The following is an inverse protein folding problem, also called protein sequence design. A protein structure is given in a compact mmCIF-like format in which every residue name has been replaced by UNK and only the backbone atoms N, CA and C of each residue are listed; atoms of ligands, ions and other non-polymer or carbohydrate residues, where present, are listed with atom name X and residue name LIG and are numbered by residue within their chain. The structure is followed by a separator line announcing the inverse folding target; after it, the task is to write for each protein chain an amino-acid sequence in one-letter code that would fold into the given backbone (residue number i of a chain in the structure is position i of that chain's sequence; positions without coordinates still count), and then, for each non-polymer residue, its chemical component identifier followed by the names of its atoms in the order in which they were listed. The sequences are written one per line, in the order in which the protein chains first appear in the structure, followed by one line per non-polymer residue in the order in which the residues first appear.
data_IF_398069908415
#
_entry.id   IF_398069908415
#
_cell.length_a   1.000
_cell.length_b   1.000
_cell.length_c   1.000
_cell.angle_alpha   90.00
_cell.angle_beta   90.00
_cell.angle_gamma   90.00
#
_symmetry.space_group_name_H-M   'P 1'
#
loop_
_entity.id
_entity.type
_entity.pdbx_description
1 polymer ?
#
# COMPACT_ATOMS: atom_id res chain seq x y z
N UNK A 1 5.49 20.61 69.36
CA UNK A 1 5.68 20.80 68.10
C UNK A 1 7.31 19.70 68.35
N UNK A 2 7.10 18.51 67.90
CA UNK A 2 8.25 18.43 67.31
C UNK A 2 9.29 19.10 66.31
N UNK A 3 10.51 19.59 66.46
CA UNK A 3 10.94 20.48 65.94
C UNK A 3 12.03 19.27 64.98
N UNK A 4 11.62 19.69 63.54
CA UNK A 4 12.26 18.87 62.61
C UNK A 4 13.92 19.19 62.79
N UNK A 5 14.84 18.20 62.56
CA UNK A 5 16.23 18.84 62.55
C UNK A 5 16.49 18.77 61.33
N UNK A 6 17.77 20.00 60.92
CA UNK A 6 18.36 19.71 59.52
C UNK A 6 18.89 18.23 59.08
N UNK A 7 19.25 17.73 60.25
CA UNK A 7 18.98 15.74 59.71
C UNK A 7 18.16 15.46 59.28
N UNK A 8 17.05 15.57 59.79
CA UNK A 8 15.50 14.66 59.36
C UNK A 8 15.08 15.65 58.17
N UNK A 9 15.32 16.96 57.89
CA UNK A 9 14.88 17.44 56.59
C UNK A 9 15.66 16.88 55.19
N UNK A 10 17.37 16.70 55.72
CA UNK A 10 17.91 16.31 54.73
C UNK A 10 17.52 14.68 54.33
N UNK A 11 16.70 14.39 55.38
CA UNK A 11 16.72 12.43 55.18
C UNK A 11 15.43 12.39 54.18
N UNK A 12 14.28 13.50 54.72
CA UNK A 12 13.02 13.68 54.08
C UNK A 12 13.49 14.53 52.41
N UNK A 13 14.21 15.12 52.50
CA UNK A 13 14.91 15.37 50.83
C UNK A 13 15.10 14.67 49.94
N UNK A 14 16.49 13.72 50.52
CA UNK A 14 16.96 12.45 49.43
C UNK A 14 15.82 11.35 49.94
N UNK A 15 14.94 11.20 50.64
CA UNK A 15 13.85 9.93 50.39
C UNK A 15 12.80 10.21 49.34
N UNK A 16 12.08 11.57 48.98
CA UNK A 16 11.15 12.32 48.05
C UNK A 16 12.32 12.05 46.77
N UNK A 17 13.09 12.84 46.99
CA UNK A 17 14.19 12.38 45.19
C UNK A 17 14.39 11.51 45.21
N UNK A 18 14.31 10.25 46.12
CA UNK A 18 14.51 8.74 46.03
C UNK A 18 13.21 7.85 44.98
N UNK A 19 11.79 8.89 46.14
CA UNK A 19 10.73 8.20 45.16
C UNK A 19 10.30 8.96 43.65
N UNK A 20 10.86 10.08 43.13
CA UNK A 20 10.43 10.71 42.24
C UNK A 20 11.53 9.95 41.24
N UNK A 21 12.61 9.34 41.40
CA UNK A 21 13.79 8.71 40.29
C UNK A 21 13.24 7.39 39.97
N UNK A 22 12.30 6.91 41.53
CA UNK A 22 12.15 5.90 40.74
C UNK A 22 10.52 5.50 40.05
N UNK A 23 9.73 6.96 40.13
CA UNK A 23 8.30 7.25 39.46
C UNK A 23 8.92 7.44 38.05
N UNK A 24 9.75 8.12 37.75
CA UNK A 24 10.72 8.49 36.32
C UNK A 24 11.15 7.40 35.64
N UNK A 25 11.72 5.93 36.49
CA UNK A 25 12.04 5.03 35.45
C UNK A 25 11.18 3.85 35.39
N UNK A 26 10.25 3.92 35.78
CA UNK A 26 9.29 2.58 36.15
C UNK A 26 8.04 3.08 35.09
N UNK A 27 7.76 4.48 34.45
CA UNK A 27 6.72 4.87 33.23
C UNK A 27 7.04 4.81 31.61
N UNK A 28 8.26 4.28 31.22
CA UNK A 28 8.59 3.95 30.07
C UNK A 28 8.24 2.76 29.67
N UNK A 29 8.48 1.79 30.74
CA UNK A 29 8.38 -0.08 30.69
C UNK A 29 7.27 -0.30 30.78
N UNK A 30 5.90 0.20 32.01
CA UNK A 30 4.74 -0.09 31.42
C UNK A 30 3.90 -0.30 30.83
N UNK A 31 3.92 1.15 29.83
CA UNK A 31 3.25 0.99 28.54
C UNK A 31 3.66 0.45 27.24
N UNK A 32 5.06 -0.07 27.43
CA UNK A 32 5.44 -1.30 26.56
C UNK A 32 5.29 -2.83 27.08
N UNK A 33 4.67 -2.45 28.05
CA UNK A 33 3.99 -4.33 28.58
C UNK A 33 2.87 -4.14 28.80
N UNK A 34 2.07 -2.74 28.26
CA UNK A 34 0.65 -2.82 28.11
C UNK A 34 0.75 -3.74 27.13
N UNK A 35 -0.04 -5.32 27.19
CA UNK A 35 -0.22 -5.73 25.81
C UNK A 35 -0.83 -5.00 24.79
N UNK A 36 -1.10 -5.40 23.73
CA UNK A 36 -1.69 -4.37 22.62
C UNK A 36 -2.61 -5.55 22.76
N UNK A 37 -3.98 -5.31 23.43
CA UNK A 37 -4.92 -6.15 23.47
C UNK A 37 -5.44 -5.75 22.01
N UNK A 38 -5.56 -6.97 21.07
CA UNK A 38 -5.75 -6.73 19.67
C UNK A 38 -7.71 -6.52 19.94
N UNK A 39 -8.11 -5.22 19.40
CA UNK A 39 -9.57 -4.76 19.61
C UNK A 39 -10.07 -4.27 21.18
N UNK A 40 -8.61 -3.13 21.74
CA UNK A 40 -8.79 -2.53 22.81
C UNK A 40 -9.37 -1.34 22.45
N UNK A 41 -10.28 -0.23 23.23
CA UNK A 41 -10.78 0.72 22.62
C UNK A 41 -9.77 1.88 22.54
N UNK A 42 -9.70 2.69 20.72
CA UNK A 42 -8.32 3.37 20.59
C UNK A 42 -9.28 4.32 20.97
N UNK A 43 -8.64 5.49 21.62
CA UNK A 43 -9.07 6.82 22.10
C UNK A 43 -8.03 7.53 21.41
N UNK A 44 -8.29 9.02 20.88
CA UNK A 44 -7.81 9.92 20.39
C UNK A 44 -6.80 10.41 21.73
N UNK A 45 -5.84 10.38 21.98
CA UNK A 45 -5.36 11.28 22.96
C UNK A 45 -5.55 12.67 23.24
N UNK A 46 -5.54 13.15 22.26
CA UNK A 46 -5.87 14.67 22.69
C UNK A 46 -7.49 15.23 23.06
N UNK A 47 -8.50 14.35 22.02
CA UNK A 47 -9.80 14.70 22.12
C UNK A 47 -10.66 13.93 23.55
N UNK A 48 -10.08 12.45 23.65
CA UNK A 48 -10.55 11.56 23.87
C UNK A 48 -11.60 10.87 23.73
N UNK A 49 -11.81 11.21 22.02
CA UNK A 49 -12.86 10.88 21.81
C UNK A 49 -12.75 9.14 21.28
N UNK A 50 -13.53 8.36 21.13
CA UNK A 50 -13.59 6.56 20.72
C UNK A 50 -13.54 6.81 18.94
N UNK A 51 -12.70 6.06 18.72
CA UNK A 51 -12.41 5.42 17.17
C UNK A 51 -13.42 4.00 17.54
N UNK A 52 -13.63 4.04 16.27
CA UNK A 52 -14.12 3.13 15.47
C UNK A 52 -13.09 2.12 14.61
N UNK A 53 -13.20 1.38 14.32
CA UNK A 53 -12.30 0.51 13.40
C UNK A 53 -12.53 -0.15 11.98
N UNK A 54 -12.23 0.29 11.26
CA UNK A 54 -13.44 -0.46 10.09
C UNK A 54 -11.77 -1.65 8.75
N UNK A 55 -11.90 -2.66 8.77
CA UNK A 55 -11.31 -3.52 8.29
C UNK A 55 -11.46 -2.44 6.22
N UNK A 56 -10.09 -2.99 5.76
CA UNK A 56 -10.26 -2.38 4.06
C UNK A 56 -9.26 -3.17 3.49
N UNK A 57 -9.04 -2.77 2.55
CA UNK A 57 -8.02 -2.92 1.58
C UNK A 57 -6.93 -2.19 1.51
N UNK A 58 -5.60 -1.87 1.13
CA UNK A 58 -4.75 -0.61 0.69
C UNK A 58 -5.11 -1.04 -1.09
N UNK A 59 -4.96 0.12 -1.33
CA UNK A 59 -5.05 0.04 -2.97
C UNK A 59 -4.15 0.79 -3.42
N UNK A 60 -3.22 1.51 -2.79
CA UNK A 60 -1.69 2.48 -3.29
C UNK A 60 -0.84 1.73 -3.83
N UNK A 61 -0.92 0.12 -4.42
CA UNK A 61 0.18 -0.16 -4.62
C UNK A 61 -0.80 -1.88 -5.26
N UNK A 62 -0.20 -2.26 -6.19
CA UNK A 62 -1.06 -4.18 -6.58
C UNK A 62 -0.56 -5.09 -5.40
N UNK A 63 0.23 -4.73 -4.24
CA UNK A 63 -0.01 -5.58 -3.17
C UNK A 63 -1.08 -6.10 -2.30
N UNK A 64 -2.16 -4.89 -2.16
CA UNK A 64 -3.29 -5.55 -1.60
C UNK A 64 -3.22 -5.82 -0.10
N UNK A 65 -2.65 -4.89 0.33
CA UNK A 65 -2.34 -5.16 1.69
C UNK A 65 -3.53 -4.73 2.59
N UNK A 66 -3.87 -5.51 3.69
CA UNK A 66 -4.94 -5.59 4.42
C UNK A 66 -4.65 -4.23 5.37
N UNK A 67 -5.62 -3.69 5.79
CA UNK A 67 -5.47 -2.08 6.41
C UNK A 67 -6.64 -2.33 7.33
N UNK A 68 -6.77 -1.28 8.40
CA UNK A 68 -7.60 -1.15 9.45
C UNK A 68 -7.65 0.58 9.09
N UNK A 69 -8.77 1.15 9.33
CA UNK A 69 -9.44 2.63 9.37
C UNK A 69 -9.71 2.95 10.14
N UNK A 70 -9.02 3.57 10.60
CA UNK A 70 -9.65 4.32 12.69
C UNK A 70 -10.07 5.78 12.07
N UNK A 71 -11.64 6.16 12.64
CA UNK A 71 -12.70 6.75 12.46
C UNK A 71 -13.10 7.27 13.52
N UNK A 72 -13.19 8.50 13.49
CA UNK A 72 -13.64 9.63 14.65
C UNK A 72 -14.64 10.52 14.06
N UNK A 73 -15.82 10.49 15.17
CA UNK A 73 -17.03 11.34 14.68
C UNK A 73 -17.07 11.26 12.92
N UNK A 74 -17.07 10.35 12.08
CA UNK A 74 -17.62 9.84 10.66
C UNK A 74 -16.23 10.61 10.13
N UNK A 75 -15.16 10.84 10.31
CA UNK A 75 -13.56 11.14 9.74
C UNK A 75 -12.88 10.11 10.19
N UNK A 76 -12.28 9.75 8.97
CA UNK A 76 -10.40 9.02 8.37
C UNK A 76 -9.56 9.93 9.48
N UNK A 77 -9.68 9.39 10.45
CA UNK A 77 -8.05 9.97 11.27
C UNK A 77 -6.56 9.17 11.12
N UNK A 78 -7.09 7.81 10.50
CA UNK A 78 -5.52 7.12 10.37
C UNK A 78 -5.87 6.00 9.71
N UNK A 79 -4.85 5.25 8.41
CA UNK A 79 -4.75 3.75 8.23
C UNK A 79 -3.56 3.39 9.64
N UNK A 80 -4.10 2.14 9.38
CA UNK A 80 -3.03 1.27 10.19
C UNK A 80 -3.24 -0.38 9.72
N UNK A 81 -1.98 -0.87 9.27
CA UNK A 81 -2.08 -2.60 9.12
C UNK A 81 -3.02 -2.95 9.70
N UNK A 82 -3.92 -3.84 9.11
CA UNK A 82 -4.84 -5.30 9.73
C UNK A 82 -3.27 -6.61 10.05
N UNK A 83 -3.69 -6.79 11.33
CA UNK A 83 -3.10 -7.87 12.37
C UNK A 83 -3.05 -8.62 11.63
N UNK A 84 -4.84 -9.06 11.28
CA UNK A 84 -5.28 -10.34 10.36
C UNK A 84 -4.83 -10.80 9.36
N UNK A 85 -3.75 -9.99 8.62
CA UNK A 85 -4.12 -9.81 7.29
C UNK A 85 -2.79 -11.03 7.13
N UNK A 86 -2.89 -11.47 6.26
CA UNK A 86 -1.23 -13.10 6.25
C UNK A 86 -0.29 -11.99 5.47
N UNK A 87 -0.50 -11.40 4.87
CA UNK A 87 0.55 -10.71 3.49
C UNK A 87 1.02 -9.40 4.39
N UNK A 88 0.67 -8.49 5.02
CA UNK A 88 1.27 -7.86 5.33
C UNK A 88 1.44 -7.37 7.37
N UNK A 89 0.71 -8.28 7.93
CA UNK A 89 0.21 -8.69 9.71
C UNK A 89 0.33 -7.36 10.31
N UNK A 90 -0.33 -6.56 9.89
CA UNK A 90 0.11 -5.53 10.87
C UNK A 90 0.70 -4.17 10.51
N UNK A 91 1.55 -4.39 9.46
CA UNK A 91 2.91 -3.85 9.09
C UNK A 91 2.06 -2.91 7.67
N UNK A 92 2.79 -1.28 7.62
CA UNK A 92 2.16 -0.68 6.48
C UNK A 92 2.91 0.29 5.95
N UNK A 93 3.49 0.50 5.01
CA UNK A 93 4.39 1.26 3.63
C UNK A 93 3.78 2.86 4.20
N UNK A 94 5.01 3.67 3.89
CA UNK A 94 4.54 5.18 3.79
C UNK A 94 3.33 5.39 2.89
N UNK A 95 3.32 4.85 1.39
CA UNK A 95 2.51 4.96 0.54
C UNK A 95 0.52 4.77 1.27
N UNK A 96 0.85 3.45 1.83
CA UNK A 96 -0.61 2.98 2.55
C UNK A 96 -0.92 3.90 4.12
N UNK A 97 -0.11 4.94 4.72
CA UNK A 97 -0.46 5.39 5.53
C UNK A 97 -0.73 7.20 4.97
N UNK A 98 -0.11 7.30 3.86
CA UNK A 98 0.20 8.97 3.62
C UNK A 98 -2.03 8.68 2.24
N UNK A 99 -2.49 7.29 2.04
CA UNK A 99 -3.36 7.04 0.88
C UNK A 99 -4.60 7.46 1.70
N UNK A 100 -4.81 8.30 3.05
CA UNK A 100 -6.03 9.13 3.88
C UNK A 100 -5.62 10.51 2.58
N UNK A 101 -4.71 11.03 2.20
CA UNK A 101 -4.83 12.05 1.56
C UNK A 101 -5.12 12.07 0.31
N UNK A 102 -5.38 10.62 -0.02
CA UNK A 102 -6.50 10.57 -1.18
C UNK A 102 -7.81 10.86 -1.30
N UNK A 103 -8.55 10.21 0.09
CA UNK A 103 -9.41 10.75 0.75
C UNK A 103 -10.06 12.05 0.81
N UNK A 104 -9.19 12.55 1.39
CA UNK A 104 -9.39 14.39 1.62
C UNK A 104 -8.88 15.43 0.58
N UNK A 105 -8.49 15.02 -0.25
CA UNK A 105 -7.62 15.31 -1.53
C UNK A 105 -8.81 16.76 -2.13
N UNK A 106 -8.21 17.68 -2.21
CA UNK A 106 -9.14 19.21 -1.90
C UNK A 106 -9.49 19.18 -3.73
N UNK A 107 -8.64 18.54 -4.56
CA UNK A 107 -9.05 18.50 -5.95
C UNK A 107 -9.59 17.60 -6.47
N UNK A 108 -9.70 16.44 -5.85
CA UNK A 108 -11.01 14.91 -5.79
C UNK A 108 -12.01 15.54 -6.91
N UNK A 109 -12.65 14.76 -7.82
CA UNK A 109 -13.70 14.71 -8.36
C UNK A 109 -14.98 14.46 -7.40
N UNK A 110 -15.90 15.47 -7.28
CA UNK A 110 -16.94 15.35 -6.16
C UNK A 110 -18.55 15.06 -7.22
N UNK A 111 -18.08 15.53 -8.44
CA UNK A 111 -19.65 15.31 -9.77
C UNK A 111 -18.82 15.04 -10.61
N UNK A 112 -19.90 14.55 -11.27
CA UNK A 112 -19.47 14.02 -12.83
C UNK A 112 -19.49 15.16 -13.86
N UNK A 113 -18.50 15.56 -14.38
CA UNK A 113 -18.10 16.28 -15.44
C UNK A 113 -18.24 16.32 -17.03
N UNK A 114 -18.77 16.96 -17.64
CA UNK A 114 -18.98 17.07 -18.92
C UNK A 114 -17.99 18.09 -19.65
N UNK A 115 -17.20 17.81 -20.60
CA UNK A 115 -16.47 18.58 -21.31
C UNK A 115 -17.86 19.44 -22.82
N UNK A 116 -17.60 21.21 -22.14
CA UNK A 116 -18.25 21.77 -22.87
C UNK A 116 -17.44 22.68 -24.34
N UNK A 117 -16.24 22.21 -24.14
CA UNK A 117 -15.28 22.85 -24.93
C UNK A 117 -14.57 21.74 -26.26
N UNK A 118 -13.33 22.33 -26.45
CA UNK A 118 -12.98 21.29 -27.62
C UNK A 118 -12.02 20.34 -27.06
N UNK A 119 -12.03 19.13 -27.89
CA UNK A 119 -10.90 18.25 -27.52
C UNK A 119 -9.74 18.57 -27.25
N UNK A 120 -8.96 18.20 -26.14
CA UNK A 120 -7.49 18.98 -26.03
C UNK A 120 -7.61 19.93 -24.82
N UNK A 121 -8.45 20.45 -24.58
CA UNK A 121 -8.84 22.15 -23.72
C UNK A 121 -9.14 21.14 -22.24
N UNK A 122 -8.47 21.93 -21.64
CA UNK A 122 -7.64 21.57 -20.18
C UNK A 122 -9.05 22.39 -19.07
N UNK A 123 -8.76 21.78 -17.65
CA UNK A 123 -9.47 22.48 -16.44
C UNK A 123 -9.87 23.35 -17.01
N UNK A 124 -8.74 24.54 -16.37
CA UNK A 124 -8.27 25.90 -16.41
C UNK A 124 -9.31 26.72 -17.84
N UNK A 125 -9.60 26.05 -18.94
CA UNK A 125 -10.40 27.17 -19.83
C UNK A 125 -11.44 26.92 -20.12
N UNK A 126 -12.44 26.64 -18.83
CA UNK A 126 -13.39 26.57 -18.63
C UNK A 126 -14.55 25.69 -19.62
N UNK A 127 -13.67 24.96 -19.91
CA UNK A 127 -13.96 23.67 -20.90
C UNK A 127 -14.84 22.55 -20.32
N UNK A 128 -15.15 22.84 -19.11
CA UNK A 128 -15.77 21.62 -18.19
C UNK A 128 -16.51 22.18 -17.12
N UNK A 129 -18.37 21.66 -17.23
CA UNK A 129 -18.98 21.98 -16.63
C UNK A 129 -19.70 20.55 -15.09
N UNK A 130 -19.90 21.24 -14.55
CA UNK A 130 -20.66 20.18 -13.62
C UNK A 130 -22.13 20.10 -14.04
N UNK A 131 -22.35 18.09 -14.16
CA UNK A 131 -23.45 18.06 -14.63
C UNK A 131 -24.01 16.76 -12.78
N UNK A 132 -25.35 16.25 -13.18
CA UNK A 132 -25.61 15.66 -12.18
C UNK A 132 -25.87 14.04 -12.77
N UNK A 133 -25.41 12.83 -11.72
CA UNK A 133 -25.18 11.57 -12.06
C UNK A 133 -26.25 11.31 -13.45
N UNK A 134 -27.79 11.23 -13.18
CA UNK A 134 -28.74 10.61 -14.03
C UNK A 134 -28.14 11.32 -15.44
N UNK A 135 -28.56 12.77 -15.68
CA UNK A 135 -27.51 12.86 -16.75
C UNK A 135 -26.25 12.71 -17.01
N UNK A 136 -25.38 12.20 -16.53
CA UNK A 136 -23.78 11.88 -17.14
C UNK A 136 -24.42 10.38 -17.52
N UNK A 137 -25.01 9.47 -16.78
CA UNK A 137 -25.83 8.10 -16.96
C UNK A 137 -26.93 7.84 -18.37
N UNK A 138 -27.54 8.81 -18.36
CA UNK A 138 -28.31 9.36 -19.85
C UNK A 138 -27.66 9.43 -20.89
N UNK A 139 -26.76 10.47 -21.02
CA UNK A 139 -25.87 10.24 -22.00
C UNK A 139 -24.26 9.40 -22.30
N UNK A 140 -24.07 8.78 -21.81
CA UNK A 140 -23.16 7.66 -21.64
C UNK A 140 -23.78 6.40 -22.29
N UNK A 141 -25.08 6.04 -21.57
CA UNK A 141 -26.10 5.11 -21.75
C UNK A 141 -26.82 5.46 -23.48
N UNK A 142 -27.10 6.92 -23.76
CA UNK A 142 -27.53 6.98 -24.73
C UNK A 142 -26.50 6.61 -25.84
N UNK A 143 -24.98 7.11 -25.63
CA UNK A 143 -24.31 6.68 -26.68
C UNK A 143 -23.47 5.42 -26.95
N UNK A 144 -23.84 4.68 -25.69
CA UNK A 144 -23.14 3.36 -26.11
C UNK A 144 -24.80 2.55 -26.78
N UNK A 145 -25.82 3.11 -26.24
CA UNK A 145 -27.36 2.24 -27.18
C UNK A 145 -27.15 2.81 -28.58
N UNK A 146 -26.92 4.02 -29.23
CA UNK A 146 -26.58 4.36 -30.56
C UNK A 146 -25.31 3.38 -30.91
N UNK A 147 -23.93 3.45 -30.69
CA UNK A 147 -23.17 2.64 -30.88
C UNK A 147 -23.29 1.56 -31.20
N UNK A 148 -24.40 0.37 -30.65
CA UNK A 148 -24.47 -0.74 -30.90
C UNK A 148 -25.60 -0.82 -31.72
N UNK A 149 -26.92 0.18 -31.80
CA UNK A 149 -28.01 0.12 -32.88
C UNK A 149 -27.23 0.40 -34.03
N UNK A 150 -25.83 0.80 -34.45
CA UNK A 150 -25.44 1.38 -35.76
C UNK A 150 -24.28 0.14 -36.19
N UNK A 151 -24.92 -1.15 -35.45
CA UNK A 151 -23.76 -2.29 -35.39
C UNK A 151 -22.36 -1.84 -34.85
N UNK A 152 -21.82 -0.80 -34.19
CA UNK A 152 -20.59 -0.67 -33.97
C UNK A 152 -20.07 -0.71 -32.72
N UNK A 153 -20.86 -1.79 -31.84
CA UNK A 153 -19.83 -2.57 -30.51
C UNK A 153 -18.61 -2.85 -30.62
N UNK A 154 -17.71 -3.38 -31.59
CA UNK A 154 -16.61 -3.29 -31.80
C UNK A 154 -15.51 -2.46 -31.47
N UNK A 155 -16.42 -0.92 -31.90
CA UNK A 155 -15.50 0.15 -32.01
C UNK A 155 -15.08 0.70 -29.95
N UNK A 156 -16.16 -0.01 -29.28
CA UNK A 156 -15.97 0.32 -27.66
C UNK A 156 -14.98 -0.24 -27.35
N UNK A 157 -13.85 0.93 -26.72
CA UNK A 157 -12.56 -0.23 -25.89
C UNK A 157 -13.13 0.31 -24.33
N UNK A 158 -12.56 -0.33 -23.29
CA UNK A 158 -12.31 -0.51 -22.15
C UNK A 158 -11.43 -0.56 -21.92
N UNK A 159 -10.50 0.89 -21.00
CA UNK A 159 -8.99 0.71 -20.88
C UNK A 159 -9.11 0.67 -19.19
N UNK A 160 -8.39 -0.78 -18.15
CA UNK A 160 -8.95 -0.95 -17.08
C UNK A 160 -7.37 -0.73 -16.69
N UNK A 161 -6.83 -0.88 -15.41
CA UNK A 161 -6.22 -1.64 -14.77
C UNK A 161 -6.61 -2.77 -13.76
N UNK A 162 -6.42 -4.08 -14.64
CA UNK A 162 -6.29 -5.21 -14.46
C UNK A 162 -6.07 -5.12 -12.59
N UNK A 163 -6.64 -5.16 -11.62
CA UNK A 163 -6.71 -5.18 -10.31
C UNK A 163 -7.13 -6.28 -10.16
N UNK A 164 -8.22 -7.33 -10.36
CA UNK A 164 -9.01 -8.20 -9.88
C UNK A 164 -9.33 -9.27 -11.33
N UNK A 165 -8.92 -10.48 -11.15
CA UNK A 165 -9.73 -11.32 -12.04
C UNK A 165 -10.97 -11.50 -12.15
N UNK A 166 -11.44 -10.93 -13.27
CA UNK A 166 -12.75 -10.99 -14.21
C UNK A 166 -13.65 -9.95 -13.24
N UNK A 167 -12.72 -8.27 -14.15
CA UNK A 167 -13.40 -7.17 -13.34
C UNK A 167 -14.41 -7.48 -14.13
N UNK A 168 -15.29 -6.27 -13.67
CA UNK A 168 -16.61 -5.73 -14.41
C UNK A 168 -16.61 -4.97 -15.65
N UNK A 169 -15.59 -4.51 -15.79
CA UNK A 169 -15.92 -3.24 -16.84
C UNK A 169 -15.05 -4.25 -17.90
N UNK A 170 -14.33 -5.59 -18.19
CA UNK A 170 -13.68 -6.25 -18.87
C UNK A 170 -15.12 -7.14 -19.62
N UNK A 171 -15.67 -7.81 -18.40
CA UNK A 171 -17.26 -8.40 -19.06
C UNK A 171 -18.43 -7.72 -19.36
N UNK A 172 -18.22 -6.12 -18.87
CA UNK A 172 -19.57 -5.78 -19.34
C UNK A 172 -18.88 -5.50 -21.03
N UNK A 173 -17.37 -5.64 -21.28
CA UNK A 173 -17.26 -5.04 -22.31
C UNK A 173 -17.45 -6.14 -23.49
N UNK A 174 -17.37 -6.97 -23.05
CA UNK A 174 -17.64 -8.47 -24.05
C UNK A 174 -18.92 -9.17 -23.63
N UNK A 175 -20.16 -8.44 -22.59
CA UNK A 175 -21.20 -8.60 -22.87
C UNK A 175 -22.07 -7.37 -24.10
N UNK A 176 -21.10 -6.33 -23.67
CA UNK A 176 -21.37 -4.91 -24.96
C UNK A 176 -21.53 -5.43 -26.58
N UNK A 177 -20.34 -6.85 -26.88
CA UNK A 177 -20.17 -7.76 -28.08
C UNK A 177 -19.00 -6.54 -28.47
N UNK A 178 -18.01 -6.06 -27.68
CA UNK A 178 -16.52 -6.03 -28.28
C UNK A 178 -15.46 -6.46 -27.01
N UNK A 179 -13.95 -7.16 -27.81
CA UNK A 179 -13.53 -7.49 -27.24
C UNK A 179 -12.10 -6.76 -27.02
N UNK A 180 -12.30 -5.31 -27.11
CA UNK A 180 -11.34 -4.49 -26.89
C UNK A 180 -11.54 -4.16 -25.37
N UNK A 181 -11.12 -5.06 -24.48
CA UNK A 181 -10.68 -4.54 -23.10
C UNK A 181 -9.37 -4.70 -22.70
N UNK A 182 -8.71 -3.54 -22.47
CA UNK A 182 -7.27 -3.63 -22.65
C UNK A 182 -6.76 -3.22 -21.23
N UNK A 183 -5.93 -4.20 -20.87
CA UNK A 183 -5.36 -3.99 -19.45
C UNK A 183 -4.16 -3.52 -19.21
N UNK A 184 -3.58 -3.04 -18.23
CA UNK A 184 -2.40 -2.85 -17.68
C UNK A 184 -1.10 -3.73 -17.35
N UNK A 185 -1.77 -5.08 -17.74
CA UNK A 185 -0.46 -5.91 -17.90
C UNK A 185 0.68 -5.96 -18.89
N UNK A 186 0.74 -5.61 -20.03
CA UNK A 186 1.25 -5.13 -21.28
C UNK A 186 2.28 -4.16 -20.58
N UNK A 187 1.98 -3.14 -20.14
CA UNK A 187 3.21 -2.05 -19.61
C UNK A 187 3.42 -2.71 -18.20
N UNK A 188 2.67 -3.44 -17.07
CA UNK A 188 3.17 -3.60 -15.73
C UNK A 188 3.96 -5.10 -15.91
N UNK A 189 3.94 -5.72 -16.22
CA UNK A 189 4.79 -6.80 -16.22
C UNK A 189 4.69 -8.58 -17.15
N UNK A 190 4.06 -7.83 -18.60
CA UNK A 190 4.00 -9.22 -19.18
C UNK A 190 4.64 -9.73 -19.59
N UNK A 191 6.04 -9.38 -19.82
CA UNK A 191 7.00 -10.58 -19.95
C UNK A 191 7.32 -11.43 -19.41
N UNK A 192 7.34 -10.94 -17.83
CA UNK A 192 7.49 -11.85 -16.94
C UNK A 192 6.39 -12.82 -16.44
N UNK A 193 5.41 -12.42 -16.72
CA UNK A 193 3.32 -13.46 -16.83
C UNK A 193 4.14 -14.50 -17.75
N UNK A 194 4.61 -13.96 -19.29
CA UNK A 194 4.38 -15.48 -19.85
C UNK A 194 5.76 -15.89 -19.53
N UNK A 195 6.91 -15.67 -19.47
CA UNK A 195 7.88 -16.52 -18.74
C UNK A 195 7.87 -17.17 -17.72
N UNK A 196 6.90 -17.11 -17.26
CA UNK A 196 6.29 -17.83 -15.81
C UNK A 196 5.38 -19.20 -16.07
N UNK A 197 4.47 -18.39 -17.00
CA UNK A 197 3.31 -19.55 -17.50
C UNK A 197 4.14 -20.40 -18.21
N UNK A 198 5.42 -20.47 -18.99
CA UNK A 198 5.91 -21.09 -20.42
C UNK A 198 7.24 -22.30 -19.18
N UNK A 199 7.08 -21.25 -18.20
CA UNK A 199 8.28 -21.69 -17.12
C UNK A 199 7.71 -23.21 -15.96
N UNK A 200 6.37 -22.82 -15.61
CA UNK A 200 5.91 -23.69 -14.90
C UNK A 200 4.34 -23.57 -14.40
N UNK A 201 3.71 -22.93 -15.90
CA UNK A 201 2.22 -23.34 -16.12
C UNK A 201 1.47 -22.06 -14.98
N UNK A 202 2.08 -21.15 -15.03
CA UNK A 202 1.32 -20.43 -13.71
C UNK A 202 1.78 -18.83 -14.16
N UNK A 203 0.93 -17.50 -14.06
CA UNK A 203 2.00 -16.45 -14.57
C UNK A 203 2.36 -15.84 -13.09
N UNK A 204 2.04 -16.10 -11.99
CA UNK A 204 2.05 -15.86 -10.68
C UNK A 204 3.50 -16.23 -10.07
N UNK A 205 3.85 -15.45 -9.17
CA UNK A 205 5.15 -16.49 -8.10
C UNK A 205 5.19 -15.40 -6.96
N UNK A 206 5.55 -16.70 -5.59
CA UNK A 206 5.99 -16.06 -4.79
C UNK A 206 6.95 -16.70 -4.27
N UNK A 207 8.07 -16.22 -4.32
CA UNK A 207 9.30 -16.79 -3.53
C UNK A 207 9.57 -16.92 -1.97
N UNK A 208 9.87 -18.18 -1.33
CA UNK A 208 10.05 -18.54 -0.08
C UNK A 208 11.13 -17.77 0.24
N UNK A 209 11.31 -16.75 0.35
CA UNK A 209 12.81 -15.66 0.89
C UNK A 209 12.97 -15.74 1.74
N UNK A 210 11.91 -15.95 2.93
CA UNK A 210 12.04 -15.87 4.63
C UNK A 210 12.54 -17.49 4.64
N UNK A 211 12.28 -18.78 4.32
CA UNK A 211 12.92 -19.85 4.42
C UNK A 211 14.53 -20.24 3.78
N UNK A 212 14.40 -19.44 2.33
CA UNK A 212 15.97 -19.62 1.98
C UNK A 212 17.26 -19.38 2.55
N UNK A 213 18.14 -19.71 2.04
CA UNK A 213 19.73 -19.97 2.60
C UNK A 213 20.32 -18.83 1.72
N UNK A 214 20.34 -18.57 0.57
CA UNK A 214 20.43 -18.02 -0.41
C UNK A 214 19.70 -17.42 -1.10
N UNK A 215 19.94 -15.64 -1.55
CA UNK A 215 18.79 -14.98 -2.23
C UNK A 215 19.72 -14.38 -3.50
N UNK A 216 19.17 -14.52 -4.59
CA UNK A 216 19.84 -13.93 -5.69
C UNK A 216 18.59 -13.26 -6.71
N UNK A 217 19.28 -11.74 -7.06
CA UNK A 217 17.95 -10.60 -7.17
C UNK A 217 18.89 -10.05 -8.49
N UNK A 218 17.89 -10.05 -9.15
CA UNK A 218 18.52 -9.55 -10.72
C UNK A 218 17.30 -8.32 -11.17
N UNK A 219 17.56 -7.09 -10.52
CA UNK A 219 17.19 -5.75 -10.74
C UNK A 219 15.68 -5.59 -9.65
N UNK A 220 15.33 -6.51 -9.31
CA UNK A 220 13.97 -6.47 -8.13
C UNK A 220 14.39 -5.94 -6.76
N UNK A 221 13.34 -5.00 -6.68
CA UNK A 221 13.55 -4.17 -4.86
C UNK A 221 12.65 -4.82 -4.33
N UNK A 222 12.46 -5.64 -3.62
CA UNK A 222 11.40 -5.80 -2.75
C UNK A 222 11.37 -4.80 -1.24
N UNK A 223 12.72 -4.30 -0.35
CA UNK A 223 12.33 -3.34 0.07
C UNK A 223 11.79 -1.67 -0.44
N UNK A 224 11.73 -1.54 -1.39
CA UNK A 224 11.40 -0.16 -1.94
C UNK A 224 10.37 -0.47 -3.06
N UNK A 225 9.95 -1.45 -3.82
CA UNK A 225 8.90 -1.60 -5.02
C UNK A 225 9.03 -3.42 -5.46
N UNK A 226 7.65 -3.95 -5.07
CA UNK A 226 7.58 -4.69 -5.73
C UNK A 226 5.69 -5.21 -5.56
N UNK A 227 5.69 -6.23 -6.67
CA UNK A 227 3.80 -6.85 -6.63
C UNK A 227 3.44 -6.60 -5.65
N UNK A 228 4.12 -7.79 -4.64
CA UNK A 228 3.23 -7.99 -3.27
C UNK A 228 4.04 -7.23 -2.02
N UNK A 229 4.22 -5.98 -2.01
CA UNK A 229 5.41 -5.00 -1.51
C UNK A 229 5.95 -5.39 -0.05
N UNK A 230 4.71 -5.22 0.74
CA UNK A 230 4.46 -5.58 2.16
C UNK A 230 5.33 -6.56 2.44
N UNK A 231 4.44 -7.77 2.01
CA UNK A 231 4.77 -8.95 2.47
C UNK A 231 5.71 -9.43 2.04
N UNK A 232 6.58 -9.06 0.74
CA UNK A 232 7.80 -9.63 0.53
C UNK A 232 8.89 -8.87 1.04
N UNK A 233 8.61 -7.70 1.35
CA UNK A 233 9.67 -6.97 2.46
C UNK A 233 10.06 -7.43 3.65
N UNK A 234 8.92 -7.82 4.24
CA UNK A 234 8.63 -8.85 5.84
C UNK A 234 9.25 -9.92 5.18
N UNK A 235 9.20 -10.99 4.57
CA UNK A 235 9.72 -12.17 4.39
C UNK A 235 11.04 -11.95 4.08
N UNK A 236 11.39 -11.21 3.08
CA UNK A 236 13.12 -11.17 2.56
C UNK A 236 14.05 -10.20 4.12
N UNK A 237 13.00 -9.39 4.65
CA UNK A 237 13.69 -9.23 6.29
C UNK A 237 14.21 -10.70 7.30
N UNK A 238 13.03 -11.39 7.54
CA UNK A 238 12.74 -12.54 8.05
C UNK A 238 14.19 -13.70 7.73
N UNK A 239 13.93 -13.72 6.27
CA UNK A 239 15.36 -14.41 5.66
C UNK A 239 16.95 -13.77 6.41
N UNK A 240 16.71 -12.64 5.95
CA UNK A 240 18.48 -11.89 6.49
C UNK A 240 18.35 -12.21 8.00
N UNK A 241 16.96 -12.20 8.79
CA UNK A 241 17.57 -12.17 10.35
C UNK A 241 17.44 -13.60 10.59
N UNK A 242 16.22 -14.48 10.48
CA UNK A 242 15.80 -15.39 11.11
C UNK A 242 16.78 -16.69 10.52
N UNK A 243 16.77 -16.42 9.25
CA UNK A 243 17.72 -17.63 8.34
C UNK A 243 18.74 -17.41 7.55
N UNK A 244 19.68 -16.03 8.28
CA UNK A 244 20.93 -15.63 7.97
C UNK A 244 21.39 -16.35 6.10
N UNK A 245 20.19 -16.08 5.36
CA UNK A 245 20.58 -15.35 3.69
C UNK A 245 21.22 -14.81 3.42
N UNK A 246 22.27 -15.68 2.56
CA UNK A 246 23.23 -14.65 2.05
C UNK A 246 22.53 -14.49 0.58
N UNK A 247 22.91 -13.11 0.02
CA UNK A 247 22.23 -12.04 -0.46
C UNK A 247 23.18 -11.83 -1.36
N UNK A 248 22.62 -11.72 -2.52
CA UNK A 248 23.85 -11.29 -3.98
C UNK A 248 22.80 -10.07 -4.68
N UNK A 249 22.64 -9.31 -5.17
CA UNK A 249 21.95 -8.03 -6.05
C UNK A 249 22.74 -8.02 -6.93
N UNK A 250 22.27 -8.09 -8.54
CA UNK A 250 22.20 -7.06 -9.37
C UNK A 250 21.62 -6.22 -9.62
N UNK A 251 22.17 -5.22 -9.76
CA UNK A 251 21.05 -3.76 -10.44
C UNK A 251 22.19 -2.37 -11.05
N UNK A 252 21.52 -1.89 -11.82
CA UNK A 252 22.34 -0.37 -12.39
C UNK A 252 22.23 0.41 -11.36
N UNK A 253 21.94 0.54 -10.04
CA UNK A 253 22.31 1.60 -9.22
C UNK A 253 22.47 0.42 -7.43
N UNK A 254 22.14 1.80 -6.27
CA UNK A 254 22.72 1.35 -5.38
C UNK A 254 21.12 2.04 -5.22
N UNK A 255 20.46 0.47 -4.07
CA UNK A 255 18.83 0.64 -4.07
C UNK A 255 18.85 0.14 -2.41
N UNK A 256 18.00 0.24 -1.62
CA UNK A 256 17.56 -0.47 -0.32
C UNK A 256 17.54 -1.74 0.16
N UNK A 257 17.30 -2.47 -0.93
CA UNK A 257 17.53 -4.00 -1.28
C UNK A 257 19.05 -3.87 -1.51
N UNK A 258 19.57 -3.44 -2.28
CA UNK A 258 21.65 -3.66 -2.19
C UNK A 258 22.22 -3.60 -0.93
N UNK A 259 21.82 -2.05 -0.40
CA UNK A 259 22.39 -1.90 0.73
C UNK A 259 22.19 -3.04 2.13
N UNK A 260 21.15 -3.97 1.72
CA UNK A 260 20.82 -5.36 2.76
C UNK A 260 21.63 -6.22 2.47
N UNK A 261 22.30 -6.42 1.32
CA UNK A 261 22.92 -7.79 0.32
C UNK A 261 24.23 -7.50 1.03
N UNK A 262 24.69 -8.63 0.64
CA UNK A 262 26.77 -9.60 1.27
C UNK A 262 27.03 -8.69 -0.11
N UNK A 263 26.51 -8.80 -1.05
CA UNK A 263 27.64 -8.77 -2.27
C UNK A 263 26.27 -7.40 -3.58
N UNK A 264 26.81 -6.74 -4.15
CA UNK A 264 26.62 -5.68 -5.04
C UNK A 264 26.64 -5.57 -6.19
N UNK A 265 26.92 -6.27 -7.24
CA UNK A 265 27.46 -6.32 -8.80
C UNK A 265 26.56 -5.26 -9.60
N UNK A 266 27.12 -3.95 -10.09
CA UNK A 266 26.94 -3.20 -10.90
C UNK A 266 26.98 -4.07 -12.36
N UNK A 267 25.87 -3.94 -12.82
CA UNK A 267 25.58 -4.21 -14.33
C UNK A 267 25.41 -3.48 -15.05
N UNK A 268 25.44 -3.26 -16.39
CA UNK A 268 25.30 -2.10 -17.37
C UNK A 268 23.63 -2.35 -17.83
N UNK A 269 22.90 -1.33 -18.33
CA UNK A 269 21.27 -1.62 -18.37
C UNK A 269 21.11 -2.43 -19.82
N UNK A 270 20.10 -3.65 -19.78
CA UNK A 270 20.10 -4.64 -20.55
C UNK A 270 21.08 -5.63 -20.85
N UNK A 271 22.21 -5.75 -20.18
CA UNK A 271 22.73 -6.83 -20.10
C UNK A 271 23.01 -8.13 -19.35
N UNK A 272 21.94 -7.88 -17.81
CA UNK A 272 21.64 -8.85 -17.27
C UNK A 272 21.29 -10.70 -17.77
N UNK A 273 20.36 -10.66 -18.75
CA UNK A 273 20.27 -11.84 -19.37
C UNK A 273 21.73 -12.73 -19.61
N UNK A 274 23.01 -11.80 -20.63
CA UNK A 274 24.19 -12.19 -20.50
C UNK A 274 24.57 -12.91 -19.20
N UNK A 275 24.65 -11.77 -18.22
CA UNK A 275 24.99 -12.88 -16.91
C UNK A 275 24.44 -13.83 -16.24
N UNK A 276 23.04 -14.23 -16.33
CA UNK A 276 22.33 -15.31 -16.05
C UNK A 276 22.79 -16.18 -16.56
N UNK A 277 23.04 -16.31 -18.08
CA UNK A 277 23.37 -17.47 -18.60
C UNK A 277 25.01 -18.22 -18.70
N UNK A 278 25.65 -17.49 -17.95
CA UNK A 278 27.11 -17.66 -17.69
C UNK A 278 27.45 -18.04 -15.96
#
# INVERSE_FOLDING_TARGET
MRTISRRDFIKLGVASAAVMAVESQLNPIAYAAEQLIEGGRSVNRTSGLPRSFLPSTCMQCPAGCGIIGYVEESHLVKIGGNTKNLSNQGTLCARGQAGINAVYDPERLLKPLKRVGARGDGRESGAWEEIEWDQAMEEVTGALTSLKSEGGSRKLVFLTEDRFEDDLGTRFTHAFGSPNAIGSLSVFGSNKAVANQITWGADGDMPDVANSKFILVFGANPLESNPQYVGMARRFINGLSSNQAKVVVFDVRLTNTSMMSNQLHYVNPGTMGLLILT
#
